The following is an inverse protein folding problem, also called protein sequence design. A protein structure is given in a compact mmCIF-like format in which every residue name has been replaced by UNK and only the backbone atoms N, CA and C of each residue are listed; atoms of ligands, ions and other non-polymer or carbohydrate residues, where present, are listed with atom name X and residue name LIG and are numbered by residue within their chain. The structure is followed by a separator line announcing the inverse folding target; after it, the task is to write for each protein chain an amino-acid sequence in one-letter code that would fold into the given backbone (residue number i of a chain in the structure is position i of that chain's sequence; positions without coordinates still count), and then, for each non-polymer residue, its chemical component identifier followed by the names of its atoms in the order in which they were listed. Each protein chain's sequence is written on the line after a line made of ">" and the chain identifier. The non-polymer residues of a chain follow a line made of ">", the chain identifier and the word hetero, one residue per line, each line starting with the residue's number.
data_IF_461253020837
#
_entry.id   IF_461253020837
#
_cell.length_a   1.000
_cell.length_b   1.000
_cell.length_c   1.000
_cell.angle_alpha   90.00
_cell.angle_beta   90.00
_cell.angle_gamma   90.00
#
_symmetry.space_group_name_H-M   'P 1'
#
loop_
_entity.id
_entity.type
_entity.pdbx_description
1 polymer ?
#
# COMPACT_ATOMS: atom_id res chain seq x y z
N UNK A 1 -13.32 1.39 -9.20
CA UNK A 1 -14.53 2.23 -9.12
C UNK A 1 -14.88 3.15 -8.55
N UNK A 2 -15.10 2.61 -6.76
CA UNK A 2 -15.34 3.59 -5.47
C UNK A 2 -14.85 4.61 -5.76
N UNK A 3 -13.51 5.12 -5.91
CA UNK A 3 -12.85 6.41 -5.81
C UNK A 3 -13.59 7.35 -6.85
N UNK A 4 -13.94 6.67 -7.77
CA UNK A 4 -14.44 7.81 -9.08
C UNK A 4 -16.01 7.81 -8.07
N UNK A 5 -16.61 7.55 -7.44
CA UNK A 5 -18.07 7.87 -7.33
C UNK A 5 -17.82 8.74 -5.77
N UNK A 6 -17.23 8.45 -4.34
CA UNK A 6 -16.60 9.06 -3.99
C UNK A 6 -16.15 10.87 -4.07
N UNK A 7 -15.84 11.07 -5.39
CA UNK A 7 -15.25 11.90 -5.88
C UNK A 7 -16.29 13.30 -6.42
N UNK A 8 -17.35 12.18 -6.97
CA UNK A 8 -18.21 12.82 -7.32
C UNK A 8 -19.33 12.95 -6.32
N UNK A 9 -19.66 12.47 -5.66
CA UNK A 9 -20.70 13.00 -4.39
C UNK A 9 -19.85 14.37 -3.81
N UNK A 10 -18.74 13.86 -3.34
CA UNK A 10 -17.77 15.12 -2.82
C UNK A 10 -18.00 16.42 -3.82
N UNK A 11 -18.17 16.15 -4.95
CA UNK A 11 -17.81 17.64 -5.94
C UNK A 11 -19.50 17.65 -6.21
N UNK A 12 -20.72 16.79 -6.01
CA UNK A 12 -21.68 17.07 -5.90
C UNK A 12 -21.86 18.42 -4.92
N UNK A 13 -21.58 17.82 -3.57
CA UNK A 13 -22.15 18.40 -2.28
C UNK A 13 -21.53 19.86 -2.26
N UNK A 14 -19.88 19.60 -2.61
CA UNK A 14 -19.25 21.38 -2.74
C UNK A 14 -20.15 22.66 -3.72
N UNK A 15 -20.77 21.76 -4.70
CA UNK A 15 -21.61 22.49 -5.27
C UNK A 15 -23.09 22.78 -4.99
N UNK A 16 -23.04 22.01 -4.24
CA UNK A 16 -24.68 22.42 -3.40
C UNK A 16 -24.84 23.52 -2.32
N UNK A 17 -23.54 23.09 -1.56
CA UNK A 17 -22.79 24.06 -0.51
C UNK A 17 -23.04 25.91 -0.74
N UNK A 18 -22.84 25.93 -1.96
CA UNK A 18 -22.48 27.31 -2.20
C UNK A 18 -21.63 28.23 -2.08
N UNK A 19 -20.39 27.38 -1.08
CA UNK A 19 -19.64 27.74 -0.68
C UNK A 19 -17.87 27.37 -1.11
N UNK A 20 -17.14 28.25 -0.93
CA UNK A 20 -15.93 28.47 -1.53
C UNK A 20 -15.08 27.02 -0.63
N UNK A 21 -14.83 26.05 -1.85
CA UNK A 21 -14.50 24.94 -1.31
C UNK A 21 -13.33 24.04 -2.03
N UNK A 22 -11.99 23.77 -1.33
CA UNK A 22 -11.22 22.90 -2.34
C UNK A 22 -11.00 21.31 -2.38
N UNK A 23 -10.69 20.77 -3.17
CA UNK A 23 -11.12 19.35 -3.27
C UNK A 23 -9.73 18.93 -3.21
N UNK A 24 -8.73 18.24 -1.94
CA UNK A 24 -7.38 17.35 -2.54
C UNK A 24 -7.64 15.89 -2.50
N UNK A 25 -7.49 15.46 -3.57
CA UNK A 25 -6.93 14.12 -3.86
C UNK A 25 -5.54 13.43 -2.99
N UNK A 26 -5.33 12.58 -2.66
CA UNK A 26 -3.91 12.12 -2.78
C UNK A 26 -4.62 10.61 -2.25
N UNK A 27 -3.13 10.33 -3.62
CA UNK A 27 -3.01 8.99 -3.97
C UNK A 27 -1.71 8.32 -4.04
N UNK A 28 -1.83 6.46 -3.67
CA UNK A 28 -0.76 6.07 -3.36
C UNK A 28 0.16 5.39 -4.43
N UNK A 29 1.49 6.13 -5.22
CA UNK A 29 1.56 5.02 -6.12
C UNK A 29 2.49 3.90 -5.54
N UNK A 30 1.85 2.59 -6.58
CA UNK A 30 2.28 1.48 -6.01
C UNK A 30 2.18 1.09 -4.47
N UNK A 31 0.95 1.81 -4.10
CA UNK A 31 0.52 1.19 -2.32
C UNK A 31 1.23 -0.01 -1.81
N UNK A 32 1.42 -0.80 -2.57
CA UNK A 32 1.92 -2.11 -2.05
C UNK A 32 3.12 -2.64 -2.42
N UNK A 33 4.16 -2.00 -3.02
CA UNK A 33 5.18 -2.22 -3.55
C UNK A 33 6.00 -1.60 -3.06
N UNK A 34 5.67 -0.31 -1.91
CA UNK A 34 6.51 0.71 -1.28
C UNK A 34 6.41 0.29 0.38
N UNK A 35 5.58 -0.58 0.76
CA UNK A 35 5.33 -0.91 2.10
C UNK A 35 6.93 -0.89 2.85
N UNK A 36 7.02 0.08 3.61
CA UNK A 36 8.45 -0.48 4.75
C UNK A 36 8.10 -1.27 5.18
N UNK A 37 8.97 -2.50 5.65
CA UNK A 37 8.52 -3.59 6.36
C UNK A 37 9.17 -3.19 8.32
N UNK A 38 9.77 -2.67 8.20
CA UNK A 38 10.01 -1.64 9.60
C UNK A 38 8.69 -1.04 9.86
N UNK A 39 8.25 -0.06 9.17
CA UNK A 39 6.69 0.49 9.49
C UNK A 39 5.76 -0.33 9.75
N UNK A 40 5.53 -1.38 8.83
CA UNK A 40 4.31 -2.29 9.01
C UNK A 40 4.66 -3.17 10.41
N UNK A 41 6.28 -3.78 10.88
CA UNK A 41 6.05 -3.84 12.23
C UNK A 41 6.10 -3.34 12.86
N UNK A 42 6.39 -2.08 13.40
CA UNK A 42 6.14 -0.88 13.90
C UNK A 42 4.39 -1.05 14.19
N UNK A 43 3.56 -0.79 13.17
CA UNK A 43 2.70 -0.77 13.53
C UNK A 43 1.89 -1.76 13.59
N UNK A 44 1.94 -3.23 13.47
CA UNK A 44 1.36 -4.18 14.07
C UNK A 44 1.53 -4.52 15.41
N UNK A 45 3.00 -4.00 15.97
CA UNK A 45 3.27 -4.00 17.62
C UNK A 45 2.45 -2.55 17.85
N UNK A 46 1.51 -1.22 17.67
CA UNK A 46 1.16 -0.76 17.95
C UNK A 46 -0.47 -0.93 17.70
N UNK A 47 -0.90 -1.66 16.98
CA UNK A 47 -2.00 -2.00 16.89
C UNK A 47 -2.35 -3.64 17.82
N UNK A 48 -1.46 -3.54 18.41
CA UNK A 48 -1.51 -4.33 19.57
C UNK A 48 -1.08 -6.33 19.38
N UNK A 49 -0.51 -6.56 17.97
CA UNK A 49 -0.25 -7.94 17.31
C UNK A 49 0.91 -7.94 18.18
N UNK A 50 0.53 -9.92 18.98
CA UNK A 50 1.15 -10.51 20.03
C UNK A 50 2.67 -10.63 18.58
N UNK A 51 4.08 -11.21 19.76
CA UNK A 51 4.82 -11.23 19.33
C UNK A 51 5.00 -12.64 18.01
N UNK A 52 4.16 -13.70 18.62
CA UNK A 52 4.53 -14.88 17.63
C UNK A 52 3.47 -14.48 16.25
N UNK A 53 2.58 -13.71 16.33
CA UNK A 53 1.99 -13.05 14.54
C UNK A 53 3.12 -12.42 14.11
N UNK A 54 3.50 -11.29 14.61
CA UNK A 54 4.88 -10.15 13.95
C UNK A 54 5.43 -11.46 13.10
N UNK A 55 6.37 -12.16 13.88
CA UNK A 55 7.22 -13.08 13.98
C UNK A 55 6.93 -13.96 12.32
N UNK A 56 5.57 -14.70 12.16
CA UNK A 56 4.70 -15.47 10.80
C UNK A 56 4.59 -13.69 9.84
N UNK A 57 4.78 -12.82 10.21
CA UNK A 57 4.50 -12.17 8.95
C UNK A 57 5.62 -11.65 8.57
N UNK A 58 6.64 -11.67 9.38
CA UNK A 58 7.90 -11.14 9.32
C UNK A 58 8.82 -12.13 8.26
N UNK A 59 8.35 -13.49 8.67
CA UNK A 59 9.07 -14.72 8.04
C UNK A 59 8.24 -14.46 6.41
N UNK A 60 7.08 -14.25 6.82
CA UNK A 60 6.68 -14.03 4.89
C UNK A 60 7.31 -13.30 4.46
N UNK A 61 7.28 -12.41 4.98
CA UNK A 61 8.43 -10.90 4.22
C UNK A 61 9.38 -11.44 3.35
N UNK A 62 10.14 -12.19 4.74
CA UNK A 62 11.73 -12.38 4.16
C UNK A 62 11.87 -13.43 3.39
N UNK A 63 10.84 -14.30 2.95
CA UNK A 63 11.12 -15.76 2.41
C UNK A 63 10.75 -15.56 1.15
N UNK A 64 10.55 -14.29 0.27
CA UNK A 64 9.78 -14.31 -1.00
C UNK A 64 11.14 -13.66 -1.47
N UNK A 65 11.93 -14.91 -2.82
CA UNK A 65 12.91 -13.85 -3.97
C UNK A 65 11.68 -13.42 -4.99
N UNK A 66 12.21 -12.49 -5.61
CA UNK A 66 11.52 -11.83 -7.30
C UNK A 66 12.47 -11.82 -7.91
N UNK A 67 12.53 -12.46 -9.66
CA UNK A 67 13.28 -12.11 -10.63
C UNK A 67 12.05 -10.99 -11.90
N UNK A 68 12.39 -10.48 -12.33
CA UNK A 68 11.86 -9.33 -13.35
C UNK A 68 11.91 -10.23 -15.00
N UNK A 69 10.58 -10.49 -15.62
CA UNK A 69 10.60 -10.71 -16.99
C UNK A 69 11.31 -9.67 -17.42
N UNK A 70 12.32 -9.59 -18.50
CA UNK A 70 12.92 -8.67 -19.55
C UNK A 70 12.96 -9.51 -21.19
N UNK A 71 11.89 -8.94 -21.50
CA UNK A 71 11.45 -9.83 -23.13
C UNK A 71 11.25 -11.14 -22.98
N UNK A 72 10.37 -11.66 -21.79
CA UNK A 72 9.71 -12.88 -21.92
C UNK A 72 10.74 -13.83 -20.70
N UNK A 73 12.03 -13.48 -20.58
CA UNK A 73 13.08 -14.24 -20.23
C UNK A 73 12.85 -13.42 -18.62
N UNK A 74 13.71 -14.94 -17.22
CA UNK A 74 13.38 -14.17 -16.45
C UNK A 74 14.86 -13.36 -16.47
N UNK A 75 15.43 -12.01 -15.49
CA UNK A 75 16.56 -11.77 -14.49
C UNK A 75 16.95 -12.87 -13.58
N UNK A 76 17.82 -12.49 -13.08
CA UNK A 76 18.58 -13.10 -12.05
C UNK A 76 17.30 -13.14 -10.76
N UNK A 77 17.50 -13.98 -9.59
CA UNK A 77 16.78 -13.30 -8.69
C UNK A 77 17.11 -12.18 -7.97
N UNK A 78 16.47 -11.48 -7.25
CA UNK A 78 16.97 -10.93 -5.74
C UNK A 78 15.76 -10.70 -4.91
N UNK A 79 16.35 -10.54 -3.56
CA UNK A 79 14.99 -10.42 -2.85
C UNK A 79 14.89 -9.31 -2.41
N UNK A 80 13.61 -9.11 -2.17
CA UNK A 80 12.84 -7.82 -1.94
C UNK A 80 13.12 -6.99 -0.55
N UNK A 81 13.08 -5.73 -0.90
CA UNK A 81 14.02 -5.12 0.66
C UNK A 81 12.39 -4.14 1.25
N UNK A 82 11.41 -3.85 0.50
CA UNK A 82 9.91 -3.32 0.46
C UNK A 82 8.89 -3.83 0.13
N UNK A 83 7.88 -3.68 0.53
CA UNK A 83 6.45 -4.07 -0.69
C UNK A 83 5.78 -5.38 0.24
N UNK A 84 4.60 -5.65 -0.37
CA UNK A 84 4.03 -7.10 -0.17
C UNK A 84 3.72 -7.65 -1.73
N UNK A 85 3.17 -8.67 -1.15
CA UNK A 85 2.72 -10.01 -2.42
C UNK A 85 1.12 -10.51 -1.51
#
# INVERSE_FOLDING_TARGET
>A
LHGILILNEVVEEAMRSKKPAMIFKVDFEKAYDSVSWSFLDYMLLRLGFCQKWRRWISACLHSATISVLINGSPSKEFNPSRGLR
#
